data_IF_261065936619
#
_entry.id   IF_261065936619
#
_cell.length_a   1.000
_cell.length_b   1.000
_cell.length_c   1.000
_cell.angle_alpha   90.00
_cell.angle_beta   90.00
_cell.angle_gamma   90.00
#
_symmetry.space_group_name_H-M   'P 1'
#
loop_
_entity.id
_entity.type
_entity.pdbx_description
1 polymer ?
#
# COMPACT_ATOMS: atom_id res chain seq x y z
N UNK A 1 18.86 -19.42 9.41
CA UNK A 1 20.25 -18.52 8.98
C UNK A 1 20.80 -18.11 10.46
N UNK A 2 20.01 -17.19 11.14
CA UNK A 2 20.86 -16.21 12.06
C UNK A 2 21.06 -17.39 13.03
N UNK A 3 20.53 -18.27 13.88
CA UNK A 3 20.09 -19.54 15.04
C UNK A 3 21.88 -20.04 14.49
N UNK A 4 22.18 -20.03 13.50
CA UNK A 4 23.26 -21.22 12.82
C UNK A 4 24.53 -20.31 12.33
N UNK A 5 24.82 -19.14 11.99
CA UNK A 5 25.75 -18.60 11.65
C UNK A 5 26.02 -17.20 12.42
N UNK A 6 24.93 -16.78 13.73
CA UNK A 6 25.39 -15.43 13.96
C UNK A 6 24.51 -14.31 13.84
N UNK A 7 24.58 -13.40 14.19
CA UNK A 7 23.85 -12.01 14.30
C UNK A 7 24.15 -10.96 12.68
N UNK A 8 25.10 -11.43 12.37
CA UNK A 8 25.56 -10.91 10.80
C UNK A 8 26.24 -12.26 10.21
N UNK A 9 25.24 -11.90 8.90
CA UNK A 9 25.43 -12.86 7.71
C UNK A 9 26.00 -12.81 6.55
N UNK A 10 27.43 -12.55 5.93
CA UNK A 10 27.09 -12.75 4.02
C UNK A 10 26.61 -13.69 3.67
N UNK A 11 25.68 -13.61 2.16
CA UNK A 11 25.19 -14.75 1.28
C UNK A 11 25.48 -13.77 -0.13
N UNK A 12 26.07 -15.19 -0.66
CA UNK A 12 26.77 -14.66 -2.17
C UNK A 12 26.19 -15.78 -3.19
N UNK A 13 25.01 -16.04 -2.85
CA UNK A 13 23.43 -17.32 -3.45
C UNK A 13 22.85 -16.04 -4.35
N UNK A 14 23.14 -15.06 -4.92
CA UNK A 14 21.92 -13.99 -5.38
C UNK A 14 23.20 -13.79 -6.56
N UNK A 15 23.64 -14.22 -7.74
CA UNK A 15 24.45 -13.95 -8.51
C UNK A 15 25.22 -13.12 -8.33
N UNK A 16 26.44 -13.31 -7.81
CA UNK A 16 27.35 -12.58 -7.13
C UNK A 16 27.53 -11.59 -6.50
N UNK A 17 26.64 -10.75 -6.15
CA UNK A 17 26.02 -9.85 -5.29
C UNK A 17 26.23 -10.39 -3.48
N UNK A 18 27.11 -9.81 -3.02
CA UNK A 18 27.07 -10.34 -1.78
C UNK A 18 26.20 -9.54 -0.71
N UNK A 19 25.23 -10.27 -0.07
CA UNK A 19 23.99 -10.00 0.46
C UNK A 19 24.38 -10.00 2.15
N UNK A 20 24.84 -8.71 2.62
CA UNK A 20 24.75 -9.05 4.20
C UNK A 20 23.40 -8.64 5.16
N UNK A 21 22.63 -9.72 5.92
CA UNK A 21 21.84 -9.85 6.84
C UNK A 21 22.58 -9.22 7.83
N UNK A 22 21.72 -8.25 8.64
CA UNK A 22 21.72 -7.61 10.03
C UNK A 22 20.35 -8.07 10.63
N UNK A 23 20.74 -8.08 11.91
CA UNK A 23 19.78 -8.38 12.86
C UNK A 23 19.44 -7.30 14.02
N UNK A 24 20.71 -7.29 14.37
CA UNK A 24 20.50 -6.42 15.51
C UNK A 24 20.62 -4.89 15.66
N UNK A 25 19.66 -4.00 16.50
CA UNK A 25 19.15 -2.89 16.39
C UNK A 25 20.11 -2.14 16.44
N UNK A 26 21.80 -2.48 16.80
CA UNK A 26 22.94 -1.68 16.72
C UNK A 26 23.08 -1.48 15.32
N UNK A 27 23.08 -2.56 14.56
CA UNK A 27 23.85 -2.84 13.35
C UNK A 27 22.73 -2.00 12.24
N UNK A 28 21.41 -2.23 12.77
CA UNK A 28 20.29 -1.66 11.49
C UNK A 28 20.84 0.11 11.79
N UNK A 29 20.95 0.50 12.80
CA UNK A 29 21.56 1.96 13.44
C UNK A 29 22.27 2.47 12.40
N UNK A 30 23.37 1.52 13.03
CA UNK A 30 24.91 2.07 12.29
C UNK A 30 24.44 1.66 10.66
N UNK A 31 23.36 0.67 9.73
CA UNK A 31 23.81 1.46 8.12
C UNK A 31 22.46 2.28 7.92
N UNK A 32 21.58 2.46 8.46
CA UNK A 32 20.57 3.71 8.73
C UNK A 32 21.01 5.03 8.73
N UNK A 33 22.46 5.08 10.21
CA UNK A 33 22.78 6.28 10.26
C UNK A 33 23.62 6.57 8.78
N UNK A 34 24.25 5.91 7.98
CA UNK A 34 24.89 6.22 6.65
C UNK A 34 23.98 6.67 6.06
N UNK A 35 23.09 7.04 5.79
CA UNK A 35 22.19 7.49 4.77
C UNK A 35 22.62 8.86 3.17
N UNK A 36 22.52 7.70 2.58
CA UNK A 36 22.42 8.71 1.46
C UNK A 36 21.68 9.91 0.94
N UNK A 37 22.12 11.02 0.46
CA UNK A 37 21.20 12.01 -0.06
C UNK A 37 20.39 10.69 -1.23
N UNK A 38 20.85 10.46 -1.55
CA UNK A 38 20.14 9.59 -2.83
C UNK A 38 20.64 7.94 -2.09
N UNK A 39 19.58 7.08 -1.41
CA UNK A 39 19.71 5.97 -0.98
C UNK A 39 19.28 5.08 -1.79
N UNK A 40 20.06 4.15 -1.99
CA UNK A 40 19.68 2.64 -3.59
C UNK A 40 19.15 1.37 -2.85
N UNK A 41 18.04 1.13 -3.57
CA UNK A 41 17.35 0.04 -2.97
C UNK A 41 17.50 -0.75 -4.73
N UNK A 42 18.32 -1.54 -4.71
CA UNK A 42 17.90 -2.31 -6.12
C UNK A 42 16.28 -2.71 -6.40
N UNK A 43 16.43 -1.91 -7.63
CA UNK A 43 14.70 -1.99 -8.18
C UNK A 43 14.06 -3.46 -8.30
N UNK A 44 13.06 -3.66 -9.00
CA UNK A 44 12.62 -4.69 -9.08
C UNK A 44 12.29 -5.33 -10.55
N UNK A 45 13.64 -6.07 -10.99
CA UNK A 45 14.15 -5.65 -12.44
C UNK A 45 13.00 -6.19 -13.00
N UNK A 46 12.40 -6.99 -13.33
CA UNK A 46 11.22 -7.66 -14.03
C UNK A 46 10.10 -6.17 -14.56
N UNK A 47 9.64 -5.20 -13.47
CA UNK A 47 8.94 -4.38 -13.41
C UNK A 47 9.54 -3.13 -13.96
N UNK A 48 11.00 -2.69 -14.01
CA UNK A 48 12.00 -1.93 -13.86
C UNK A 48 11.82 -2.38 -15.91
N UNK A 49 12.10 -3.45 -16.00
CA UNK A 49 12.23 -3.97 -17.90
C UNK A 49 10.76 -3.43 -18.22
N UNK A 50 9.60 -3.80 -18.18
CA UNK A 50 8.56 -3.80 -18.41
C UNK A 50 8.33 -2.14 -18.58
N UNK A 51 8.39 -1.45 -17.47
CA UNK A 51 8.37 0.02 -17.59
C UNK A 51 9.54 0.68 -18.96
N UNK A 52 10.68 0.45 -19.15
CA UNK A 52 11.48 1.04 -19.96
C UNK A 52 10.92 0.43 -21.24
N UNK A 53 10.33 -0.74 -21.55
CA UNK A 53 9.87 -1.18 -22.72
C UNK A 53 8.61 -0.34 -23.46
N UNK A 54 7.94 0.70 -21.89
CA UNK A 54 6.58 1.43 -22.66
C UNK A 54 6.75 2.63 -22.25
N UNK A 55 7.79 3.43 -22.93
CA UNK A 55 7.73 4.86 -23.31
C UNK A 55 6.50 5.90 -23.14
N UNK A 56 5.74 4.85 -24.34
CA UNK A 56 4.38 5.42 -24.20
C UNK A 56 3.51 5.82 -22.89
N UNK A 57 3.45 5.05 -21.79
CA UNK A 57 2.91 5.25 -20.61
C UNK A 57 3.92 5.41 -19.44
N UNK A 58 5.06 5.10 -19.29
CA UNK A 58 6.26 5.35 -18.35
C UNK A 58 7.18 6.17 -18.88
N UNK A 59 7.12 7.54 -18.45
CA UNK A 59 8.78 8.10 -18.45
C UNK A 59 9.83 7.81 -17.16
N UNK A 60 9.66 7.38 -16.54
CA UNK A 60 10.45 6.64 -15.62
C UNK A 60 10.30 4.96 -14.79
N UNK A 61 10.73 4.61 -14.06
CA UNK A 61 10.34 3.49 -12.97
C UNK A 61 9.33 3.35 -12.43
N UNK A 62 9.22 4.84 -11.88
CA UNK A 62 8.20 5.24 -11.01
C UNK A 62 8.88 5.14 -9.62
N UNK A 63 8.24 5.54 -8.88
CA UNK A 63 8.80 5.97 -7.10
C UNK A 63 9.60 4.62 -6.55
N UNK A 64 9.01 3.59 -6.46
CA UNK A 64 9.81 2.20 -6.08
C UNK A 64 10.57 2.45 -6.62
N UNK A 65 11.17 1.96 -7.76
CA UNK A 65 11.80 1.38 -8.83
C UNK A 65 13.21 2.52 -9.19
N UNK A 66 12.85 3.64 -9.29
CA UNK A 66 13.74 4.92 -9.60
C UNK A 66 14.71 4.86 -8.64
N UNK A 67 15.98 5.29 -8.95
CA UNK A 67 16.84 5.61 -8.11
C UNK A 67 17.45 6.99 -8.34
N UNK A 68 18.57 7.67 -7.79
CA UNK A 68 19.31 8.47 -7.88
C UNK A 68 18.46 10.15 -7.89
N UNK A 69 18.75 10.93 -8.61
CA UNK A 69 18.19 12.25 -9.01
C UNK A 69 17.36 12.10 -9.00
N UNK A 70 16.76 10.91 -10.18
CA UNK A 70 15.29 10.91 -10.74
C UNK A 70 14.49 10.51 -9.15
N UNK A 71 14.70 9.47 -9.00
CA UNK A 71 14.08 9.27 -7.41
C UNK A 71 13.97 10.26 -6.71
N UNK A 72 14.84 10.84 -6.39
CA UNK A 72 15.00 12.12 -5.19
C UNK A 72 14.30 13.37 -5.98
N UNK A 73 13.80 13.57 -7.01
CA UNK A 73 12.53 14.61 -7.39
C UNK A 73 11.31 13.98 -7.36
N UNK A 74 11.08 12.62 -7.86
CA UNK A 74 9.64 12.17 -7.96
C UNK A 74 9.92 12.20 -5.86
N UNK A 75 10.43 11.85 -5.33
CA UNK A 75 9.77 11.62 -3.72
C UNK A 75 9.80 13.03 -3.49
N UNK A 76 10.81 14.06 -3.59
CA UNK A 76 10.33 15.46 -3.03
C UNK A 76 9.39 16.03 -3.61
N UNK A 77 8.58 15.80 -4.79
CA UNK A 77 7.54 16.24 -4.79
C UNK A 77 6.42 15.45 -4.38
N UNK A 78 6.08 14.13 -4.91
CA UNK A 78 5.24 13.09 -4.72
C UNK A 78 4.96 13.00 -3.32
N UNK A 79 6.28 13.10 -1.90
CA UNK A 79 5.71 12.72 -0.41
C UNK A 79 5.27 13.25 0.65
N UNK A 80 5.28 14.67 0.04
CA UNK A 80 5.06 15.84 1.36
C UNK A 80 3.72 15.52 1.73
N UNK A 81 2.79 15.78 0.58
CA UNK A 81 1.38 15.47 0.73
C UNK A 81 0.81 14.28 1.10
N UNK A 82 1.09 13.05 0.61
CA UNK A 82 1.02 11.50 1.45
C UNK A 82 1.43 11.49 3.26
N UNK A 83 2.51 12.70 3.30
CA UNK A 83 2.55 12.16 4.64
C UNK A 83 2.15 13.40 5.30
N UNK A 84 2.09 14.49 4.84
CA UNK A 84 1.75 16.08 5.85
C UNK A 84 0.46 15.22 6.46
N UNK A 85 0.48 15.52 8.01
CA UNK A 85 -0.04 15.66 9.30
C UNK A 85 -1.88 16.22 8.84
N UNK A 86 -1.44 17.60 7.81
CA UNK A 86 -2.77 17.88 7.87
C UNK A 86 -3.60 17.50 6.92
N UNK A 87 -3.03 16.49 5.74
CA UNK A 87 -3.78 15.93 5.16
C UNK A 87 -4.44 14.40 5.92
N UNK A 88 -3.81 13.72 6.87
CA UNK A 88 -4.12 12.67 7.85
C UNK A 88 -5.42 12.79 8.28
N UNK A 89 -5.03 14.70 9.11
CA UNK A 89 -6.60 15.24 9.94
C UNK A 89 -7.56 15.21 9.36
N UNK A 90 -7.22 15.89 7.80
CA UNK A 90 -8.65 15.65 6.53
C UNK A 90 -9.04 14.61 6.42
N UNK A 91 -8.06 13.41 6.19
CA UNK A 91 -8.94 12.34 6.08
C UNK A 91 -9.79 11.63 6.88
N UNK A 92 -9.37 11.76 8.65
CA UNK A 92 -9.70 10.83 9.17
C UNK A 92 -11.24 11.05 9.30
N UNK A 93 -11.81 11.87 9.20
CA UNK A 93 -13.24 11.96 9.34
C UNK A 93 -14.21 10.98 8.11
N UNK A 94 -13.92 10.80 6.95
CA UNK A 94 -13.74 9.95 6.01
C UNK A 94 -13.81 8.48 6.37
N UNK A 95 -12.24 8.51 6.51
CA UNK A 95 -11.93 6.66 7.35
C UNK A 95 -12.76 6.34 8.58
N UNK A 96 -13.23 7.29 9.10
CA UNK A 96 -14.28 6.77 9.85
C UNK A 96 -15.54 6.17 9.48
N UNK A 97 -16.04 6.97 8.44
CA UNK A 97 -17.15 6.70 7.71
C UNK A 97 -16.84 5.13 6.94
N UNK A 98 -15.60 5.37 6.40
CA UNK A 98 -15.19 3.64 5.60
C UNK A 98 -14.80 2.35 6.38
N UNK A 99 -15.00 2.51 7.90
CA UNK A 99 -14.52 1.76 9.01
C UNK A 99 -15.93 1.26 9.38
N UNK A 100 -16.98 2.20 9.68
CA UNK A 100 -18.46 2.11 9.48
C UNK A 100 -19.03 1.01 8.53
N UNK A 101 -18.36 1.20 7.07
CA UNK A 101 -19.48 0.73 5.87
C UNK A 101 -18.40 -0.40 6.00
N UNK A 102 -17.57 -0.54 6.75
CA UNK A 102 -16.40 -2.02 6.85
C UNK A 102 -17.52 -2.79 8.01
N UNK A 103 -17.24 -2.45 8.91
CA UNK A 103 -18.38 -3.42 10.38
C UNK A 103 -19.69 -3.51 9.78
N UNK A 104 -20.25 -2.62 9.00
CA UNK A 104 -21.69 -2.93 8.47
C UNK A 104 -21.42 -4.29 7.75
N UNK A 105 -20.57 -4.33 6.52
CA UNK A 105 -20.23 -5.62 5.61
C UNK A 105 -20.36 -6.71 6.82
N UNK A 106 -18.83 -6.69 7.64
CA UNK A 106 -18.99 -7.76 8.41
C UNK A 106 -20.23 -8.17 9.18
N UNK A 107 -20.89 -7.29 9.89
CA UNK A 107 -22.22 -7.79 10.85
C UNK A 107 -22.84 -8.26 8.81
N UNK A 108 -22.99 -7.97 8.41
CA UNK A 108 -24.08 -8.41 7.11
C UNK A 108 -23.53 -9.80 6.53
N UNK A 109 -22.11 -10.28 6.68
CA UNK A 109 -21.52 -11.50 6.39
C UNK A 109 -21.39 -12.75 7.24
N UNK A 110 -22.03 -12.56 8.77
CA UNK A 110 -21.52 -13.46 9.40
C UNK A 110 -22.77 -14.42 9.01
N UNK A 111 -22.18 -15.41 9.51
CA UNK A 111 -23.36 -16.89 9.32
C UNK A 111 -24.10 -16.90 10.98
N UNK A 112 -24.79 -17.97 10.91
CA UNK A 112 -25.66 -18.44 12.27
C UNK A 112 -24.82 -18.57 13.56
N UNK A 113 -24.21 -18.50 14.13
CA UNK A 113 -22.55 -18.57 14.75
C UNK A 113 -22.09 -17.09 15.31
N UNK A 114 -22.45 -16.49 14.37
CA UNK A 114 -21.72 -14.72 14.44
C UNK A 114 -20.15 -14.92 13.56
N UNK A 115 -20.03 -15.77 12.61
CA UNK A 115 -18.44 -16.36 12.35
C UNK A 115 -18.60 -15.87 11.02
N UNK A 116 -17.40 -14.79 10.80
CA UNK A 116 -17.35 -14.71 9.11
C UNK A 116 -16.15 -15.31 8.79
N UNK A 117 -16.52 -16.08 7.39
CA UNK A 117 -15.25 -16.87 6.59
C UNK A 117 -14.59 -15.78 5.58
N UNK A 118 -13.48 -15.87 5.08
CA UNK A 118 -12.66 -15.21 4.35
C UNK A 118 -12.29 -13.72 4.32
N UNK A 119 -11.85 -13.55 5.67
CA UNK A 119 -11.48 -12.09 6.24
C UNK A 119 -10.67 -11.76 5.51
N UNK A 120 -10.21 -12.46 5.38
CA UNK A 120 -8.40 -11.79 4.56
C UNK A 120 -8.97 -11.23 2.96
N UNK A 121 -10.17 -11.54 2.68
CA UNK A 121 -10.73 -10.82 0.95
C UNK A 121 -11.57 -9.76 1.77
N UNK A 122 -12.15 -9.99 3.07
CA UNK A 122 -13.04 -8.86 3.24
C UNK A 122 -11.91 -7.75 3.85
N UNK A 123 -10.78 -7.80 4.29
CA UNK A 123 -9.72 -7.12 4.63
C UNK A 123 -9.21 -6.47 3.80
N UNK A 124 -8.70 -6.84 2.26
CA UNK A 124 -8.18 -6.57 1.46
C UNK A 124 -8.88 -5.12 0.71
N UNK A 125 -10.86 -5.69 0.76
CA UNK A 125 -11.65 -4.87 0.17
C UNK A 125 -11.74 -3.29 1.10
N UNK A 126 -11.04 -3.30 2.32
CA UNK A 126 -10.89 -2.39 3.32
C UNK A 126 -9.49 -1.24 3.21
N UNK A 127 -9.03 -2.39 2.22
CA UNK A 127 -7.54 -1.55 1.65
C UNK A 127 -7.46 -1.17 0.94
N UNK A 128 -8.72 -1.67 -0.37
CA UNK A 128 -8.76 -0.82 -1.50
C UNK A 128 -9.25 0.70 -1.24
N UNK A 129 -10.79 0.59 -0.24
CA UNK A 129 -11.61 1.62 0.01
C UNK A 129 -10.99 2.58 0.79
N UNK A 130 -9.74 2.05 1.40
CA UNK A 130 -9.43 3.14 2.33
C UNK A 130 -7.92 4.25 1.31
N UNK A 131 -7.61 3.24 0.73
CA UNK A 131 -6.55 3.75 -0.06
C UNK A 131 -7.22 4.52 -1.14
N UNK A 132 -8.02 4.21 -1.99
CA UNK A 132 -8.88 4.86 -3.02
C UNK A 132 -9.12 6.22 -2.38
N UNK A 133 -9.81 6.11 -1.18
CA UNK A 133 -10.43 7.12 -0.49
C UNK A 133 -9.63 8.18 -0.51
N UNK A 134 -8.51 7.62 -0.02
CA UNK A 134 -7.12 8.79 0.45
C UNK A 134 -6.85 9.41 -0.66
N UNK A 135 -6.42 8.60 -1.68
CA UNK A 135 -5.46 9.10 -2.96
C UNK A 135 -6.58 9.80 -3.64
N UNK A 136 -7.65 8.94 -4.35
CA UNK A 136 -8.72 9.87 -5.11
C UNK A 136 -9.57 10.83 -4.47
N UNK A 137 -9.97 11.08 -3.52
CA UNK A 137 -10.55 11.69 -2.58
C UNK A 137 -12.13 10.76 -2.74
N UNK A 138 -12.46 10.03 -3.50
CA UNK A 138 -13.90 9.72 -3.64
C UNK A 138 -14.27 8.12 -3.41
N UNK A 139 -15.07 7.64 -2.33
CA UNK A 139 -15.86 6.09 -2.41
C UNK A 139 -15.75 5.62 -3.57
N UNK A 140 -15.47 4.65 -3.71
CA UNK A 140 -15.66 3.70 -4.86
C UNK A 140 -16.37 2.06 -4.72
N UNK A 141 -16.75 2.06 -3.50
CA UNK A 141 -17.68 1.13 -2.88
C UNK A 141 -17.58 0.08 -3.07
N UNK A 142 -16.25 -0.47 -2.56
CA UNK A 142 -15.60 -2.30 -2.44
C UNK A 142 -15.87 -2.79 -0.91
N UNK A 143 -17.05 -1.69 -0.45
CA UNK A 143 -17.20 -2.15 0.96
C UNK A 143 -18.71 -2.27 0.57
N UNK A 144 -19.18 -2.14 -0.30
CA UNK A 144 -20.76 -2.39 -0.63
C UNK A 144 -21.21 -3.94 -0.69
N UNK A 145 -22.15 -4.75 -0.59
CA UNK A 145 -22.75 -6.03 -1.05
C UNK A 145 -22.30 -6.63 -2.29
N UNK A 146 -22.76 -5.93 -3.48
CA UNK A 146 -22.61 -6.28 -4.53
C UNK A 146 -21.41 -5.81 -5.27
N UNK A 147 -20.34 -6.34 -5.37
CA UNK A 147 -19.16 -5.21 -5.64
C UNK A 147 -19.21 -5.04 -7.11
N UNK A 148 -18.79 -4.19 -7.69
CA UNK A 148 -18.29 -4.00 -9.45
C UNK A 148 -17.35 -4.86 -9.54
N UNK A 149 -17.49 -5.27 -10.72
CA UNK A 149 -16.56 -6.22 -11.99
C UNK A 149 -15.57 -5.84 -11.36
N UNK A 150 -15.02 -4.10 -11.69
CA UNK A 150 -14.17 -3.57 -11.72
C UNK A 150 -12.98 -3.77 -10.68
N UNK A 151 -13.40 -3.60 -9.56
CA UNK A 151 -12.56 -3.81 -8.25
C UNK A 151 -12.37 -5.11 -8.17
N UNK A 152 -12.84 -6.32 -8.36
CA UNK A 152 -12.52 -7.88 -8.35
C UNK A 152 -11.20 -7.64 -9.18
N UNK A 153 -11.37 -6.94 -10.95
CA UNK A 153 -10.44 -7.33 -11.71
C UNK A 153 -9.53 -6.71 -11.21
N UNK A 154 -9.38 -5.28 -10.41
CA UNK A 154 -7.91 -4.84 -10.02
C UNK A 154 -7.69 -5.90 -8.61
N UNK A 155 -8.02 -5.83 -7.85
CA UNK A 155 -7.95 -6.77 -6.67
C UNK A 155 -6.90 -8.38 -7.81
N UNK A 156 -7.74 -9.15 -8.18
CA UNK A 156 -7.13 -9.99 -9.05
C UNK A 156 -5.67 -9.26 -9.79
N UNK A 157 -5.55 -8.25 -10.63
CA UNK A 157 -4.45 -7.69 -11.06
C UNK A 157 -3.36 -7.39 -10.51
N UNK A 158 -3.55 -6.76 -9.38
CA UNK A 158 -2.56 -6.18 -8.07
C UNK A 158 -2.31 -7.76 -7.70
N UNK A 159 -2.82 -8.90 -7.39
CA UNK A 159 -2.41 -10.04 -6.66
C UNK A 159 -1.64 -10.68 -7.61
N UNK A 160 -2.17 -10.74 -9.02
CA UNK A 160 -0.81 -11.05 -9.93
C UNK A 160 0.17 -10.80 -10.18
N UNK A 161 -0.02 -9.04 -9.83
CA UNK A 161 1.65 -8.27 -10.11
C UNK A 161 2.47 -8.93 -9.25
N UNK A 162 2.16 -9.03 -7.42
CA UNK A 162 2.82 -9.04 -6.73
C UNK A 162 3.01 -10.73 -6.65
N UNK A 163 2.61 -11.27 -6.87
CA UNK A 163 2.89 -13.27 -7.57
C UNK A 163 3.65 -12.99 -8.47
N UNK A 164 3.94 -12.42 -9.35
CA UNK A 164 4.37 -12.56 -10.82
C UNK A 164 5.99 -11.93 -10.32
N UNK A 165 6.12 -10.54 -9.96
CA UNK A 165 7.36 -10.22 -9.08
C UNK A 165 7.84 -10.94 -8.14
N UNK A 166 7.28 -11.93 -7.74
CA UNK A 166 7.88 -12.76 -6.49
C UNK A 166 8.91 -13.87 -7.48
N UNK A 167 7.74 -14.81 -8.32
CA UNK A 167 8.14 -15.96 -9.24
C UNK A 167 9.32 -15.01 -10.12
N UNK A 168 9.45 -14.59 -10.42
CA UNK A 168 10.77 -13.44 -11.29
C UNK A 168 11.38 -13.14 -10.75
N UNK A 169 11.40 -12.79 -9.28
CA UNK A 169 12.46 -12.66 -8.28
C UNK A 169 13.56 -13.75 -7.71
N UNK A 170 12.53 -14.53 -7.26
CA UNK A 170 12.94 -15.99 -7.08
C UNK A 170 13.44 -16.86 -7.85
N UNK A 171 12.95 -16.57 -8.90
CA UNK A 171 13.18 -17.73 -10.27
C UNK A 171 13.99 -17.43 -10.94
N UNK A 172 14.98 -18.48 -12.08
CA UNK A 172 15.44 -18.36 -12.75
C UNK A 172 15.46 -17.31 -13.41
N UNK A 173 16.39 -16.24 -14.49
CA UNK A 173 16.27 -14.88 -15.44
C UNK A 173 16.01 -15.40 -16.10
N UNK A 174 14.91 -16.45 -16.80
CA UNK A 174 14.95 -16.83 -17.93
C UNK A 174 13.77 -16.08 -18.66
N UNK A 175 13.42 -15.02 -18.35
CA UNK A 175 11.99 -14.09 -18.37
C UNK A 175 12.96 -12.67 -18.95
N UNK A 176 14.44 -12.83 -18.90
CA UNK A 176 15.33 -12.06 -19.67
C UNK A 176 15.15 -12.18 -20.97
N UNK A 177 15.40 -13.48 -21.36
CA UNK A 177 15.46 -14.20 -22.93
C UNK A 177 14.72 -14.38 -23.75
N UNK A 178 13.41 -14.86 -22.93
CA UNK A 178 11.98 -15.48 -23.75
C UNK A 178 10.71 -14.63 -22.80
N UNK A 179 9.69 -14.86 -23.08
CA UNK A 179 8.32 -14.44 -21.95
C UNK A 179 7.78 -15.49 -21.50
N UNK A 180 8.32 -15.61 -20.37
CA UNK A 180 7.78 -16.57 -19.11
C UNK A 180 6.42 -16.49 -18.94
N UNK A 181 5.87 -17.51 -18.39
CA UNK A 181 4.56 -17.55 -17.73
C UNK A 181 4.89 -16.31 -16.84
N UNK A 182 5.16 -16.06 -15.72
CA UNK A 182 5.50 -15.25 -14.88
C UNK A 182 5.95 -13.74 -15.11
N UNK A 183 6.84 -13.88 -16.31
CA UNK A 183 6.48 -12.42 -16.76
C UNK A 183 5.26 -11.96 -18.11
N UNK A 184 4.78 -12.69 -18.37
CA UNK A 184 3.17 -12.68 -19.21
C UNK A 184 2.64 -12.50 -17.88
N UNK A 185 2.55 -13.32 -16.46
CA UNK A 185 1.52 -12.47 -15.92
C UNK A 185 1.75 -11.04 -15.34
N UNK A 186 2.75 -10.60 -15.30
CA UNK A 186 3.17 -9.26 -14.93
C UNK A 186 2.86 -8.01 -15.98
N UNK A 187 3.14 -8.55 -17.02
CA UNK A 187 2.77 -7.53 -18.09
C UNK A 187 1.16 -7.46 -18.21
N UNK A 188 0.03 -8.58 -18.46
CA UNK A 188 -1.19 -8.31 -18.41
C UNK A 188 -1.42 -7.71 -16.88
N UNK A 189 -0.95 -7.97 -15.49
CA UNK A 189 -0.95 -7.44 -14.27
C UNK A 189 -1.13 -5.85 -14.08
N UNK A 190 0.13 -5.50 -14.87
CA UNK A 190 0.64 -4.26 -15.07
C UNK A 190 -0.53 -3.16 -15.90
N UNK A 191 -0.92 -3.93 -17.45
CA UNK A 191 -1.75 -3.11 -18.30
C UNK A 191 -3.61 -3.19 -17.75
N UNK A 192 -3.85 -4.17 -16.90
CA UNK A 192 -5.20 -4.54 -16.14
C UNK A 192 -4.88 -3.25 -15.02
N UNK A 193 -3.79 -3.20 -14.24
CA UNK A 193 -3.97 -2.14 -13.22
C UNK A 193 -3.81 -1.16 -13.99
N UNK A 194 -3.21 -0.53 -14.69
CA UNK A 194 -2.96 1.00 -15.59
C UNK A 194 -4.45 1.26 -15.89
N UNK A 195 -5.14 0.28 -16.46
CA UNK A 195 -6.32 0.88 -17.65
C UNK A 195 -6.94 0.45 -16.65
N UNK A 196 -7.35 -0.33 -15.20
CA UNK A 196 -8.59 0.09 -14.76
C UNK A 196 -8.61 1.32 -14.03
N UNK A 197 -7.36 1.49 -13.46
CA UNK A 197 -7.44 2.93 -12.77
C UNK A 197 -7.26 4.16 -13.59
N UNK A 198 -6.98 4.39 -14.95
CA UNK A 198 -7.31 5.36 -15.87
C UNK A 198 -9.05 5.15 -16.25
N UNK A 199 -9.54 3.87 -16.16
CA UNK A 199 -10.71 3.60 -16.52
C UNK A 199 -11.70 4.44 -15.55
N UNK A 200 -11.17 4.63 -14.32
CA UNK A 200 -12.01 5.29 -12.99
C UNK A 200 -12.09 6.18 -12.75
N UNK A 201 -11.15 7.02 -13.85
CA UNK A 201 -11.10 8.33 -13.26
C UNK A 201 -10.99 9.24 -14.30
N UNK A 202 -11.90 9.99 -14.78
CA UNK A 202 -12.18 10.34 -16.29
C UNK A 202 -10.81 11.73 -16.17
N UNK A 203 -10.49 12.22 -14.93
CA UNK A 203 -9.59 13.13 -14.94
C UNK A 203 -8.28 12.43 -15.28
N UNK A 204 -8.31 11.42 -14.83
CA UNK A 204 -6.70 10.82 -15.49
C UNK A 204 -6.98 10.76 -17.30
N UNK A 205 -7.83 10.66 -18.01
CA UNK A 205 -7.97 10.68 -19.59
C UNK A 205 -7.74 11.96 -19.72
N UNK A 206 -8.54 13.12 -19.15
CA UNK A 206 -8.37 14.30 -19.77
C UNK A 206 -7.36 15.23 -19.38
N UNK A 207 -6.66 15.67 -20.55
CA UNK A 207 -5.12 16.38 -19.98
C UNK A 207 -5.66 17.67 -19.54
N UNK A 208 -6.84 18.16 -19.01
CA UNK A 208 -7.17 19.60 -18.78
C UNK A 208 -7.40 19.23 -17.15
N UNK A 209 -6.95 20.50 -16.67
CA UNK A 209 -6.54 21.00 -15.51
C UNK A 209 -8.25 21.92 -14.29
N UNK A 210 -9.22 20.97 -15.51
CA UNK A 210 -10.76 22.11 -14.81
C UNK A 210 -11.42 20.95 -14.23
N UNK A 211 -11.36 20.18 -12.98
CA UNK A 211 -11.84 19.48 -12.58
C UNK A 211 -12.93 20.42 -11.26
N UNK A 212 -13.86 20.26 -11.03
CA UNK A 212 -14.60 21.45 -9.93
C UNK A 212 -14.00 20.48 -8.53
N UNK A 213 -14.05 21.54 -7.43
CA UNK A 213 -13.85 21.65 -6.48
C UNK A 213 -14.80 20.95 -5.49
N UNK A 214 -14.70 19.73 -4.92
CA UNK A 214 -15.55 19.15 -3.68
C UNK A 214 -14.15 19.04 -2.91
N UNK A 215 -14.77 19.17 -1.85
CA UNK A 215 -14.21 19.83 -0.33
C UNK A 215 -13.13 18.52 0.39
N UNK A 216 -12.71 17.45 -0.03
CA UNK A 216 -11.19 16.81 0.18
C UNK A 216 -10.14 17.07 -0.87
N UNK A 217 -9.57 17.81 -0.68
CA UNK A 217 -8.31 18.45 -1.45
C UNK A 217 -7.71 17.34 -2.21
N UNK A 218 -7.56 15.98 -2.45
CA UNK A 218 -6.91 14.71 -2.37
C UNK A 218 -5.46 14.47 -2.82
N UNK A 219 -5.04 13.70 -2.01
CA UNK A 219 -3.39 13.25 -2.21
C UNK A 219 -3.43 13.57 -3.91
N UNK A 220 -4.19 12.49 -4.64
CA UNK A 220 -4.73 13.08 -6.68
C UNK A 220 -4.54 14.23 -6.72
N UNK A 221 -5.25 15.45 -6.29
CA UNK A 221 -5.16 16.40 -6.87
C UNK A 221 -3.76 17.03 -6.17
N UNK A 222 -2.98 17.01 -5.73
CA UNK A 222 -1.92 17.39 -5.25
C UNK A 222 -1.22 17.12 -6.55
N UNK A 223 -1.05 15.57 -6.97
CA UNK A 223 -0.05 15.16 -7.56
C UNK A 223 -0.11 15.34 -8.82
N UNK A 224 -1.68 16.04 -9.35
CA UNK A 224 -1.74 16.07 -10.34
C UNK A 224 -1.69 17.69 -11.02
N UNK A 225 -1.75 18.64 -9.88
CA UNK A 225 -1.04 20.04 -10.01
C UNK A 225 0.29 19.89 -9.55
N UNK A 226 1.01 18.99 -9.50
CA UNK A 226 2.50 19.10 -8.93
C UNK A 226 3.19 19.26 -10.39
N UNK A 227 3.95 20.72 -10.45
CA UNK A 227 4.87 21.56 -11.33
C UNK A 227 5.82 20.52 -11.57
N UNK A 228 6.72 20.22 -12.83
CA UNK A 228 8.14 19.97 -12.77
C UNK A 228 7.85 18.05 -13.27
N UNK A 229 6.73 17.73 -13.20
CA UNK A 229 6.38 16.38 -13.56
C UNK A 229 5.28 16.15 -14.85
N UNK A 230 5.63 15.01 -15.62
CA UNK A 230 5.10 14.41 -16.89
C UNK A 230 3.91 14.36 -16.62
N UNK A 231 2.47 14.13 -17.39
CA UNK A 231 1.47 13.55 -17.19
C UNK A 231 1.49 12.27 -17.23
N UNK A 232 2.38 11.69 -17.63
CA UNK A 232 2.82 10.37 -17.09
C UNK A 232 3.73 9.80 -16.19
N UNK A 233 4.26 10.61 -15.57
CA UNK A 233 5.08 10.25 -13.80
C UNK A 233 3.78 10.54 -13.26
N UNK A 234 3.13 11.21 -13.32
CA UNK A 234 1.55 11.34 -12.10
C UNK A 234 1.01 10.25 -12.19
N UNK A 235 0.54 9.75 -13.43
CA UNK A 235 -0.66 9.02 -14.06
C UNK A 235 0.48 7.60 -12.85
N UNK A 236 1.63 7.35 -13.15
CA UNK A 236 2.37 5.96 -12.95
C UNK A 236 2.47 6.39 -11.58
N UNK A 237 2.43 7.70 -10.65
CA UNK A 237 2.80 7.11 -8.97
C UNK A 237 1.10 7.64 -8.68
N UNK A 238 0.45 7.53 -9.33
CA UNK A 238 -1.48 7.44 -8.58
C UNK A 238 -1.65 6.23 -8.67
N UNK A 239 -0.98 5.36 -9.71
CA UNK A 239 -1.32 3.52 -9.96
C UNK A 239 -0.66 3.08 -9.07
N UNK A 240 0.62 3.62 -8.90
CA UNK A 240 1.75 3.09 -8.03
C UNK A 240 1.37 3.11 -6.28
N UNK A 241 0.87 4.50 -5.75
CA UNK A 241 0.15 4.62 -4.54
C UNK A 241 -0.72 3.37 -4.63
N UNK A 242 -2.15 3.60 -5.31
CA UNK A 242 -3.07 2.66 -5.24
C UNK A 242 -3.20 1.56 -5.19
N UNK A 243 -1.88 0.64 -5.80
CA UNK A 243 -1.39 -0.90 -5.94
C UNK A 243 -0.89 -0.92 -4.73
N UNK A 244 0.27 -0.23 -4.20
CA UNK A 244 0.88 -0.56 -3.04
C UNK A 244 0.15 -0.87 -1.56
N UNK A 245 -1.09 0.23 -1.58
CA UNK A 245 -1.88 0.45 -0.60
C UNK A 245 -2.85 -0.39 0.22
N UNK A 246 -3.28 -1.81 -1.28
CA UNK A 246 -4.27 -2.61 -0.73
C UNK A 246 -3.93 -3.49 -0.16
N UNK A 247 -3.31 -4.74 -0.64
CA UNK A 247 -2.80 -5.77 0.42
C UNK A 247 -2.09 -5.29 1.32
N UNK A 248 -1.49 -4.32 1.43
CA UNK A 248 -0.87 -4.03 2.27
C UNK A 248 -1.56 -3.91 3.55
N UNK A 249 -2.30 -2.83 3.85
CA UNK A 249 -2.94 -2.93 5.06
C UNK A 249 -4.06 -3.88 5.11
N UNK A 250 -4.96 -4.78 4.14
CA UNK A 250 -5.89 -5.71 4.42
C UNK A 250 -4.83 -6.89 5.12
N UNK A 251 -3.24 -7.37 4.89
CA UNK A 251 -2.62 -8.38 5.55
C UNK A 251 -2.25 -7.53 7.07
N UNK A 252 -2.23 -6.36 7.12
CA UNK A 252 -1.74 -5.35 8.62
C UNK A 252 -3.24 -5.82 9.46
N UNK A 253 -4.46 -5.82 8.83
CA UNK A 253 -5.17 -5.74 9.59
C UNK A 253 -5.60 -6.97 9.94
N UNK A 254 -5.75 -8.26 9.43
CA UNK A 254 -5.35 -9.96 9.51
C UNK A 254 -4.73 -10.15 10.22
N UNK A 255 -3.06 -9.86 10.20
CA UNK A 255 -2.25 -10.22 11.95
C UNK A 255 -2.62 -9.20 12.97
N UNK A 256 -3.10 -7.83 12.93
CA UNK A 256 -3.62 -7.75 14.15
C UNK A 256 -4.62 -8.23 15.33
N UNK A 257 -5.62 -8.67 14.23
CA UNK A 257 -7.35 -8.77 14.86
C UNK A 257 -6.94 -10.24 14.75
N UNK A 258 -5.58 -10.93 14.10
CA UNK A 258 -4.81 -12.56 14.48
C UNK A 258 -4.69 -12.34 16.23
N UNK A 259 -3.32 -11.74 16.08
CA UNK A 259 -2.81 -11.46 17.63
C UNK A 259 -3.64 -11.05 18.60
N UNK A 260 -4.57 -9.94 18.63
CA UNK A 260 -5.56 -10.13 19.37
C UNK A 260 -6.63 -10.55 19.79
N UNK A 261 -6.71 -11.39 19.10
CA UNK A 261 -8.46 -12.50 19.37
C UNK A 261 -7.18 -13.93 19.87
N UNK A 262 -6.16 -14.07 19.67
CA UNK A 262 -5.00 -15.01 20.20
C UNK A 262 -4.83 -14.95 22.16
N UNK A 263 -4.89 -13.07 22.41
CA UNK A 263 -4.38 -13.11 23.38
C UNK A 263 -5.80 -12.36 24.29
N UNK A 264 -6.13 -12.97 24.62
CA UNK A 264 -7.62 -12.17 25.18
C UNK A 264 -7.68 -10.91 26.28
N UNK A 265 -6.53 -11.72 27.19
CA UNK A 265 -6.13 -10.55 28.08
C UNK A 265 -5.76 -9.02 27.50
N UNK A 266 -5.07 -9.22 26.41
CA UNK A 266 -4.78 -8.21 25.36
C UNK A 266 -5.88 -7.11 25.10
N UNK A 267 -6.57 -8.28 24.24
CA UNK A 267 -7.63 -7.73 23.92
C UNK A 267 -8.54 -6.94 24.74
N UNK A 268 -8.94 -7.20 26.48
CA UNK A 268 -9.43 -6.31 27.03
C UNK A 268 -9.06 -5.39 27.48
N UNK A 269 -7.77 -5.27 27.55
CA UNK A 269 -7.01 -3.98 27.90
C UNK A 269 -7.47 -3.30 27.01
N UNK A 270 -7.17 -3.68 25.36
CA UNK A 270 -7.35 -2.87 24.33
C UNK A 270 -8.73 -2.51 24.20
N UNK A 271 -9.93 -2.82 24.92
CA UNK A 271 -11.32 -2.49 25.00
C UNK A 271 -11.24 -1.34 26.23
N UNK A 272 -10.60 -2.11 26.74
CA UNK A 272 -10.93 -0.74 28.49
C UNK A 272 -10.20 0.62 28.18
N UNK A 273 -9.29 0.82 27.33
CA UNK A 273 -8.75 1.74 26.72
C UNK A 273 -9.42 2.26 25.54
N UNK A 274 -9.93 1.84 24.83
CA UNK A 274 -11.02 2.31 23.66
C UNK A 274 -12.55 2.76 24.22
N UNK A 275 -13.19 2.29 25.44
CA UNK A 275 -14.14 2.46 25.86
C UNK A 275 -13.98 3.98 27.27
N UNK A 276 -12.90 4.38 27.26
CA UNK A 276 -12.43 5.28 28.12
C UNK A 276 -12.38 6.39 27.54
N UNK A 277 -11.62 6.58 26.11
CA UNK A 277 -11.53 7.69 25.24
C UNK A 277 -12.09 7.70 24.57
N UNK A 278 -13.37 6.53 24.02
CA UNK A 278 -14.53 6.95 23.30
C UNK A 278 -15.96 6.87 23.87
N UNK A 279 -16.36 7.67 24.78
CA UNK A 279 -17.45 6.70 26.17
C UNK A 279 -18.52 7.14 24.66
N UNK A 280 -19.11 6.13 24.28
CA UNK A 280 -20.86 6.29 23.84
C UNK A 280 -20.29 5.80 22.22
N UNK A 281 -19.28 5.78 21.98
CA UNK A 281 -19.12 5.57 20.50
C UNK A 281 -19.06 6.21 19.40
N UNK A 282 -19.11 7.86 20.09
CA UNK A 282 -18.56 9.06 19.13
C UNK A 282 -17.29 8.34 18.50
N UNK A 283 -17.02 9.55 17.47
CA UNK A 283 -16.45 9.19 15.70
C UNK A 283 -15.07 9.75 16.61
N UNK A 284 -13.85 8.76 15.78
CA UNK A 284 -12.64 8.84 16.77
C UNK A 284 -12.36 10.05 16.35
N UNK A 285 -11.28 10.67 16.79
CA UNK A 285 -10.33 12.23 16.46
C UNK A 285 -8.87 12.07 16.38
N UNK A 286 -8.39 13.10 15.78
CA UNK A 286 -7.08 12.98 15.75
C UNK A 286 -6.29 13.14 17.42
N UNK A 287 -6.74 13.48 18.07
CA UNK A 287 -6.81 14.15 19.08
C UNK A 287 -7.08 12.39 20.65
N UNK A 288 -8.01 11.97 19.92
CA UNK A 288 -8.28 10.66 20.89
C UNK A 288 -7.16 9.38 20.18
N UNK A 289 -6.76 9.63 18.70
CA UNK A 289 -5.85 8.52 18.32
C UNK A 289 -4.84 8.45 18.94
N UNK A 290 -3.87 10.02 19.38
CA UNK A 290 -2.99 10.31 19.49
C UNK A 290 -2.57 9.49 21.19
N UNK A 291 -3.90 10.09 22.00
CA UNK A 291 -3.98 9.28 23.57
C UNK A 291 -4.02 7.70 23.57
N UNK A 292 -4.59 6.89 22.23
CA UNK A 292 -4.38 5.50 22.70
C UNK A 292 -3.08 4.71 22.40
N UNK A 293 -2.61 4.69 23.74
CA UNK A 293 -1.21 4.18 23.67
C UNK A 293 -1.11 2.80 23.47
N UNK A 294 -2.13 2.39 24.16
CA UNK A 294 -1.68 0.80 24.50
C UNK A 294 -2.41 0.14 23.11
N UNK A 295 -2.92 0.79 21.76
CA UNK A 295 -3.90 0.57 20.95
C UNK A 295 -2.49 0.71 20.05
N UNK A 296 -1.45 1.45 19.92
CA UNK A 296 -0.32 2.17 19.48
C UNK A 296 0.39 0.99 19.49
N UNK A 297 0.61 0.36 21.10
CA UNK A 297 1.88 -0.71 21.24
C UNK A 297 1.67 -2.04 20.95
N UNK A 298 -0.23 -2.02 20.85
CA UNK A 298 -0.47 -3.41 20.29
C UNK A 298 -0.06 -3.47 18.31
N UNK A 299 -0.35 -2.39 17.89
CA UNK A 299 0.20 -2.59 16.36
C UNK A 299 1.53 -2.33 16.06
N UNK A 300 2.18 -1.47 17.10
CA UNK A 300 3.40 -1.81 17.00
C UNK A 300 4.51 -3.75 17.31
N UNK A 301 3.68 -4.17 18.29
CA UNK A 301 3.98 -5.75 18.69
C UNK A 301 3.34 -6.57 17.33
N UNK A 302 2.33 -6.06 16.57
CA UNK A 302 2.08 -6.56 15.35
C UNK A 302 2.97 -6.72 14.38
N UNK A 303 4.09 -5.44 14.08
CA UNK A 303 4.79 -5.78 13.61
C UNK A 303 6.32 -6.27 13.91
N UNK A 304 6.46 -6.34 15.10
CA UNK A 304 7.38 -6.44 15.45
C UNK A 304 7.70 -8.53 14.97
#
# INVERSE_FOLDING_TARGET
MFKKFGRIIKEEAFWNFPIVSVLEKKDIEAVLKRSSKYPLRPPTEVTAYYRQSRPDRYMTLGLVNEQGEKWHKLRTILTPELTSGKTIQRFLPELNLVAEDFMALLRSTRDENNKVTGFEELANRMGLESTCTLILGRRLGFLDRNVDTLAARLDEAVKGHFCASRDTFYGLPFWKVFPSKAYNLLVRSEEKIYDSILGWNPALREENNTCAVDAVSSVFMSILKAKGLDVREKKAAIIDFIAAGIHTLGNTLVFVLYLIAKNPRVQQCLFEEIQELVPGGNSLTAETLREATYLQACLMEAFR
#
